data_IF_691916805313
#
_entry.id   IF_691916805313
#
_cell.length_a   1.000
_cell.length_b   1.000
_cell.length_c   1.000
_cell.angle_alpha   90.00
_cell.angle_beta   90.00
_cell.angle_gamma   90.00
#
_symmetry.space_group_name_H-M   'P 1'
#
loop_
_entity.id
_entity.type
_entity.pdbx_description
1 polymer ?
#
# COMPACT_ATOMS: atom_id res chain seq x y z
N UNK A 1 32.95 11.85 31.55
CA UNK A 1 33.15 10.30 31.37
C UNK A 1 32.22 9.66 31.77
N UNK A 2 31.21 9.02 30.93
CA UNK A 2 30.85 8.52 30.05
C UNK A 2 29.38 9.10 29.69
N UNK A 3 28.88 9.61 29.02
CA UNK A 3 28.50 9.17 27.40
C UNK A 3 27.60 9.26 27.35
N UNK A 4 26.69 9.61 26.53
CA UNK A 4 25.45 10.59 25.77
C UNK A 4 25.39 9.41 24.83
N UNK A 5 23.88 8.56 25.00
CA UNK A 5 23.63 7.70 24.42
C UNK A 5 22.25 6.82 24.69
N UNK A 6 21.61 8.29 24.64
CA UNK A 6 19.68 8.18 24.06
C UNK A 6 19.12 8.58 23.60
N UNK A 7 19.59 8.98 22.37
CA UNK A 7 19.59 9.17 20.95
C UNK A 7 19.61 8.55 19.46
N UNK A 8 19.86 7.25 20.00
CA UNK A 8 19.88 6.73 18.36
C UNK A 8 19.23 4.94 18.64
N UNK A 9 17.85 4.95 19.01
CA UNK A 9 17.07 3.67 18.98
C UNK A 9 15.76 3.85 17.86
N UNK A 10 16.01 5.04 16.74
CA UNK A 10 15.05 4.81 16.01
C UNK A 10 15.62 4.56 14.43
N UNK A 11 16.37 3.90 13.99
CA UNK A 11 16.90 4.03 12.76
C UNK A 11 17.86 2.43 12.54
N UNK A 12 17.41 1.11 13.29
CA UNK A 12 18.15 -0.11 13.35
C UNK A 12 16.52 -1.02 12.23
N UNK A 13 15.54 -0.71 12.21
CA UNK A 13 14.76 -1.64 11.09
C UNK A 13 14.07 -1.16 10.02
N UNK A 14 14.67 -0.76 9.67
CA UNK A 14 14.47 -0.57 7.47
C UNK A 14 15.56 -1.09 7.02
N UNK A 15 15.55 -2.35 7.54
CA UNK A 15 16.66 -3.47 6.17
C UNK A 15 15.38 -3.72 5.28
N UNK A 16 15.07 -2.90 4.33
CA UNK A 16 14.73 -3.16 2.97
C UNK A 16 15.70 -3.75 2.28
N UNK A 17 15.38 -5.39 1.70
CA UNK A 17 16.02 -5.96 1.04
C UNK A 17 15.67 -5.55 -0.59
N UNK A 18 15.95 -4.37 -1.07
CA UNK A 18 16.35 -4.14 -2.71
C UNK A 18 17.41 -3.22 -2.78
N UNK A 19 18.35 -3.46 -2.19
CA UNK A 19 19.65 -3.31 -2.83
C UNK A 19 20.37 -4.28 -3.32
N UNK A 20 19.66 -5.09 -4.79
CA UNK A 20 20.39 -5.58 -6.07
C UNK A 20 21.11 -4.20 -6.75
N UNK A 21 22.14 -4.79 -7.36
CA UNK A 21 23.20 -3.64 -7.74
C UNK A 21 22.32 -3.10 -8.95
N UNK A 22 22.35 -1.64 -9.47
CA UNK A 22 22.03 -0.60 -9.91
C UNK A 22 23.21 -1.05 -11.11
N UNK A 23 23.44 -1.90 -12.02
CA UNK A 23 23.92 -2.12 -13.23
C UNK A 23 23.14 -1.54 -13.78
N UNK A 24 23.34 -0.77 -14.85
CA UNK A 24 22.68 -0.60 -15.76
C UNK A 24 21.41 -1.25 -16.53
N UNK A 25 20.67 -1.80 -16.38
CA UNK A 25 20.22 -2.99 -16.89
C UNK A 25 19.38 -2.96 -18.40
N UNK A 26 19.87 -3.21 -19.17
CA UNK A 26 18.85 -3.09 -20.32
C UNK A 26 18.11 -3.71 -20.41
N UNK A 27 17.00 -3.40 -20.69
CA UNK A 27 15.64 -4.04 -20.86
C UNK A 27 15.40 -5.32 -21.07
N UNK A 28 15.22 -6.15 -20.33
CA UNK A 28 15.42 -7.58 -20.08
C UNK A 28 13.94 -8.09 -21.08
N UNK A 29 13.95 -9.08 -21.75
CA UNK A 29 13.19 -9.88 -22.24
C UNK A 29 12.44 -11.10 -21.19
N UNK A 30 11.01 -10.60 -20.80
CA UNK A 30 10.18 -12.05 -20.01
C UNK A 30 9.16 -12.60 -20.79
N UNK A 31 9.28 -13.72 -20.89
CA UNK A 31 8.48 -14.84 -21.38
C UNK A 31 7.27 -14.82 -20.47
N UNK A 32 6.25 -14.57 -20.34
CA UNK A 32 5.11 -14.49 -19.69
C UNK A 32 3.63 -15.49 -20.47
N UNK A 33 3.18 -16.32 -19.58
CA UNK A 33 2.24 -17.08 -20.38
C UNK A 33 0.68 -16.39 -19.59
N UNK A 34 -0.30 -16.28 -20.95
CA UNK A 34 -1.63 -15.10 -20.74
C UNK A 34 -2.74 -16.27 -21.07
N UNK A 35 -3.27 -15.77 -20.36
CA UNK A 35 -5.00 -16.15 -20.90
C UNK A 35 -5.19 -15.99 -22.63
N UNK A 36 -5.93 -16.18 -22.89
CA UNK A 36 -6.37 -16.15 -24.38
C UNK A 36 -7.16 -14.90 -24.48
N UNK A 37 -8.00 -14.62 -23.71
CA UNK A 37 -9.00 -13.22 -22.81
C UNK A 37 -7.96 -12.09 -22.97
N UNK A 38 -6.74 -12.31 -22.41
CA UNK A 38 -5.93 -11.36 -21.67
C UNK A 38 -5.18 -10.88 -23.06
N UNK A 39 -4.41 -11.85 -23.86
CA UNK A 39 -3.98 -11.81 -24.93
C UNK A 39 -4.99 -10.92 -25.98
N UNK A 40 -6.27 -11.37 -26.27
CA UNK A 40 -6.86 -10.61 -27.39
C UNK A 40 -7.31 -9.28 -26.23
N UNK A 41 -7.55 -8.62 -25.36
CA UNK A 41 -7.45 -6.89 -24.76
C UNK A 41 -6.48 -6.02 -25.26
N UNK A 42 -4.88 -7.10 -24.79
CA UNK A 42 -3.32 -6.33 -25.39
C UNK A 42 -4.03 -5.98 -26.92
N UNK A 43 -3.56 -6.96 -27.58
CA UNK A 43 -4.07 -7.09 -29.21
C UNK A 43 -4.91 -6.04 -29.07
N UNK A 44 -6.27 -5.84 -28.56
CA UNK A 44 -7.23 -4.52 -29.14
C UNK A 44 -6.75 -3.15 -28.86
N UNK A 45 -5.65 -3.32 -27.74
CA UNK A 45 -5.29 -1.70 -26.97
C UNK A 45 -4.24 -1.49 -28.33
N UNK A 46 -3.32 -2.62 -29.50
CA UNK A 46 -2.44 -2.02 -29.91
C UNK A 46 -2.97 -1.74 -31.20
N UNK A 47 -4.24 -2.48 -31.45
CA UNK A 47 -4.99 -2.01 -32.78
C UNK A 47 -5.93 -1.00 -32.81
N UNK A 48 -6.52 -0.41 -31.75
CA UNK A 48 -6.81 0.57 -31.01
C UNK A 48 -5.82 2.01 -31.49
N UNK A 49 -4.52 2.10 -31.77
CA UNK A 49 -3.72 3.11 -31.73
C UNK A 49 -3.17 3.99 -30.20
N UNK A 50 -3.35 3.11 -29.40
CA UNK A 50 -3.38 3.54 -28.11
C UNK A 50 -2.05 2.90 -27.69
N UNK A 51 -1.64 1.97 -28.24
CA UNK A 51 0.04 1.95 -28.05
C UNK A 51 0.59 1.03 -28.98
N UNK A 52 1.76 1.16 -28.90
CA UNK A 52 2.58 0.84 -30.17
C UNK A 52 2.81 -0.54 -29.95
N UNK A 53 3.33 -1.14 -29.03
CA UNK A 53 3.15 -2.90 -28.90
C UNK A 53 2.20 -3.24 -27.34
N UNK A 54 2.59 -4.72 -27.47
CA UNK A 54 2.10 -5.35 -26.30
C UNK A 54 2.94 -5.17 -25.12
N UNK A 55 4.12 -4.82 -24.83
CA UNK A 55 5.18 -5.05 -24.00
C UNK A 55 5.24 -3.44 -23.73
N UNK A 56 4.61 -2.18 -24.56
CA UNK A 56 4.60 -1.39 -23.50
C UNK A 56 2.73 -1.49 -22.67
N UNK A 57 2.05 -1.66 -23.07
CA UNK A 57 0.92 -2.13 -22.84
C UNK A 57 1.21 -2.71 -21.38
N UNK A 58 2.31 -3.69 -21.51
CA UNK A 58 2.15 -4.35 -19.99
C UNK A 58 3.21 -3.87 -19.24
N UNK A 59 4.11 -2.70 -19.59
CA UNK A 59 4.95 -1.62 -19.09
C UNK A 59 3.83 -0.49 -17.86
N UNK A 60 2.62 -0.27 -18.79
CA UNK A 60 1.96 0.52 -18.41
C UNK A 60 0.84 0.36 -17.40
N UNK A 61 0.69 -1.16 -17.71
CA UNK A 61 0.08 -2.17 -16.61
C UNK A 61 0.64 -2.20 -15.08
N UNK A 62 1.72 -2.25 -15.69
CA UNK A 62 2.94 -2.87 -14.16
C UNK A 62 2.44 -1.45 -13.36
N UNK A 63 2.85 -0.38 -14.47
CA UNK A 63 3.10 1.24 -13.19
C UNK A 63 2.04 1.33 -12.58
N UNK A 64 0.87 0.93 -13.55
CA UNK A 64 -0.65 1.14 -12.30
C UNK A 64 -0.52 0.10 -11.33
N UNK A 65 -0.40 -0.76 -11.50
CA UNK A 65 -0.10 -2.10 -10.56
C UNK A 65 0.60 -1.71 -9.16
N UNK A 66 1.89 -1.04 -9.47
CA UNK A 66 2.68 -0.79 -8.35
C UNK A 66 2.17 0.71 -7.74
N UNK A 67 1.94 1.59 -8.61
CA UNK A 67 0.63 2.72 -7.84
C UNK A 67 -0.33 2.38 -7.00
N UNK A 68 -0.95 1.22 -7.16
CA UNK A 68 -1.92 0.87 -6.33
C UNK A 68 -1.41 -0.44 -4.95
N UNK A 69 -0.21 -0.75 -5.44
CA UNK A 69 0.54 -1.85 -4.34
C UNK A 69 0.72 -0.14 -2.98
N UNK A 70 2.02 0.79 -3.78
CA UNK A 70 1.84 1.88 -2.62
C UNK A 70 1.02 2.34 -1.78
N UNK A 71 -0.51 2.57 -2.39
CA UNK A 71 -1.48 2.76 -1.59
C UNK A 71 -2.42 2.09 -1.02
N UNK A 72 -2.27 0.57 -1.37
CA UNK A 72 -2.44 -0.44 -0.33
C UNK A 72 -1.59 -0.71 1.24
N UNK A 73 -0.06 -0.49 1.09
CA UNK A 73 1.08 -0.54 2.12
C UNK A 73 0.52 0.28 3.17
N UNK A 74 0.01 1.88 2.24
CA UNK A 74 0.19 3.29 3.02
C UNK A 74 -1.16 2.97 3.74
N UNK A 75 -1.88 2.18 3.33
CA UNK A 75 -3.73 1.85 3.52
C UNK A 75 -3.66 1.59 5.45
N UNK A 76 -2.71 0.09 4.42
CA UNK A 76 -2.20 -0.80 5.79
C UNK A 76 -1.71 -0.32 7.04
N UNK A 77 -0.52 0.43 7.07
CA UNK A 77 0.15 1.33 7.83
C UNK A 77 -0.84 1.24 8.76
N UNK A 78 -1.51 2.85 7.98
CA UNK A 78 -2.84 3.49 8.87
C UNK A 78 -3.62 2.46 9.74
N UNK A 79 -4.30 1.22 9.03
CA UNK A 79 -5.00 0.51 9.60
C UNK A 79 -4.60 -0.19 11.21
N UNK A 80 -3.19 -0.42 10.73
CA UNK A 80 -2.52 -1.45 11.73
C UNK A 80 -2.48 0.18 12.54
N UNK A 81 -1.31 1.37 12.32
CA UNK A 81 -1.76 1.93 13.37
C UNK A 81 -2.48 2.80 14.18
N UNK A 82 -4.11 3.19 13.80
CA UNK A 82 -5.60 2.60 14.16
C UNK A 82 -5.78 1.51 15.20
N UNK A 83 -5.19 0.50 14.84
CA UNK A 83 -5.09 -0.39 15.78
C UNK A 83 -4.46 -0.23 17.08
N UNK A 84 -2.99 -0.01 16.91
CA UNK A 84 -2.15 -0.54 18.29
C UNK A 84 -2.74 1.45 18.82
N UNK A 85 -3.24 2.09 18.49
CA UNK A 85 -4.10 3.00 19.09
C UNK A 85 -5.18 2.95 19.82
N UNK A 86 -5.82 2.01 19.33
CA UNK A 86 -7.23 1.34 20.18
C UNK A 86 -7.04 0.53 21.22
N UNK A 87 -5.69 -0.54 21.00
CA UNK A 87 -4.87 -1.21 22.51
C UNK A 87 -4.64 -0.37 23.20
N UNK A 88 -3.87 0.82 22.93
CA UNK A 88 -3.48 1.34 23.57
C UNK A 88 -4.30 2.53 24.24
N UNK A 89 -5.13 2.44 24.36
CA UNK A 89 -7.18 3.00 24.52
C UNK A 89 -7.16 3.26 25.92
N UNK A 90 -7.19 1.67 26.03
CA UNK A 90 -7.48 1.51 27.97
C UNK A 90 -8.08 0.26 28.01
N UNK A 91 -8.47 -0.11 29.11
CA UNK A 91 -9.57 -1.28 28.82
C UNK A 91 -10.64 -1.33 28.32
N UNK A 92 -11.09 -2.66 27.55
CA UNK A 92 -12.44 -2.52 26.74
C UNK A 92 -13.84 -2.56 27.83
N UNK A 93 -14.76 -2.11 27.68
CA UNK A 93 -15.96 -1.33 28.77
C UNK A 93 -16.69 -2.58 27.43
N UNK A 94 -18.20 -3.24 28.34
CA UNK A 94 -19.34 -3.27 27.83
C UNK A 94 -19.79 -2.21 27.86
N UNK A 95 -20.53 -1.83 26.11
CA UNK A 95 -21.66 -1.21 25.70
C UNK A 95 -22.30 -1.65 25.16
N UNK A 96 -23.55 -1.12 25.08
CA UNK A 96 -24.93 -1.51 24.48
C UNK A 96 -25.35 -0.32 23.51
N UNK A 97 -25.52 -0.85 22.58
CA UNK A 97 -25.57 0.06 21.25
C UNK A 97 -26.83 1.47 21.78
N UNK A 98 -27.48 1.25 22.59
CA UNK A 98 -28.77 2.30 23.11
C UNK A 98 -27.84 3.24 23.70
N UNK A 99 -26.72 2.75 24.49
CA UNK A 99 -26.31 3.92 25.69
C UNK A 99 -24.87 4.55 24.56
N UNK A 100 -24.90 3.76 23.30
CA UNK A 100 -23.37 4.31 22.83
C UNK A 100 -24.26 5.44 21.72
N UNK A 101 -25.57 5.29 21.11
CA UNK A 101 -26.42 6.06 20.23
C UNK A 101 -26.19 7.56 21.15
N UNK A 102 -26.96 7.34 22.45
CA UNK A 102 -27.48 8.21 23.22
C UNK A 102 -26.59 9.50 23.32
N UNK A 103 -25.27 8.83 24.09
CA UNK A 103 -24.12 9.82 23.97
C UNK A 103 -23.93 10.07 22.87
N UNK A 104 -23.72 9.48 21.49
CA UNK A 104 -23.29 10.08 20.16
C UNK A 104 -24.65 11.56 20.55
N UNK A 105 -25.82 11.01 20.66
CA UNK A 105 -27.05 11.81 20.00
C UNK A 105 -26.62 13.87 20.90
N UNK A 106 -26.12 13.17 22.42
CA UNK A 106 -26.04 14.02 22.89
C UNK A 106 -24.84 14.98 22.18
N UNK A 107 -24.11 14.13 22.28
CA UNK A 107 -22.37 15.16 21.78
C UNK A 107 -23.18 15.99 20.36
N UNK A 108 -23.50 15.59 19.75
CA UNK A 108 -24.18 16.12 18.42
C UNK A 108 -24.85 17.22 18.48
N UNK A 109 -25.68 17.43 19.71
CA UNK A 109 -27.06 18.43 19.95
C UNK A 109 -26.53 19.85 20.73
N UNK A 110 -24.49 18.96 21.72
CA UNK A 110 -23.99 20.64 21.82
C UNK A 110 -22.85 21.15 21.27
N UNK A 111 -22.64 20.66 19.77
CA UNK A 111 -22.39 21.89 18.82
C UNK A 111 -22.86 22.72 18.36
#
# INVERSE_FOLDING_TARGET
MIGLSVLCVLVRNCEAPYIIGMKSDNMRPLTISLSPQQLARLSKAVESGAYASNSEVLRDALRLWEQREELRELELARLKQAYEEGLASGEPIELSLDDLLSRFRAKAAGR
#
